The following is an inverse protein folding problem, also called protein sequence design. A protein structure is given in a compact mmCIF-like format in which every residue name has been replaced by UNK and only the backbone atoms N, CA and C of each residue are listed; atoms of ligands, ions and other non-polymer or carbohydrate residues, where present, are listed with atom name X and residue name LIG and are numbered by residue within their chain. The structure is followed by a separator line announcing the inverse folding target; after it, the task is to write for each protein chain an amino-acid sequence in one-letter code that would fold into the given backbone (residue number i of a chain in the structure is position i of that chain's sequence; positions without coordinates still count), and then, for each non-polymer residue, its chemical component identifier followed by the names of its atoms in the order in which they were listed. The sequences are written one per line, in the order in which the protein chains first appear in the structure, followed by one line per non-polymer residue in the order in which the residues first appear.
data_IF_502928243382
#
_entry.id   IF_502928243382
#
_cell.length_a   1.000
_cell.length_b   1.000
_cell.length_c   1.000
_cell.angle_alpha   90.00
_cell.angle_beta   90.00
_cell.angle_gamma   90.00
#
_symmetry.space_group_name_H-M   'P 1'
#
loop_
_entity.id
_entity.type
_entity.pdbx_description
1 polymer ?
#
# COMPACT_ATOMS: atom_id res chain seq x y z
N UNK A 1 -5.86 -36.81 8.21
CA UNK A 1 -6.29 -35.57 8.10
C UNK A 1 -5.80 -34.73 8.83
N UNK A 2 -4.67 -34.07 8.59
CA UNK A 2 -3.64 -33.02 9.11
C UNK A 2 -4.66 -32.16 9.92
N UNK A 3 -4.50 -31.94 11.02
CA UNK A 3 -5.06 -30.89 11.53
C UNK A 3 -4.71 -29.23 11.19
N UNK A 4 -5.18 -28.62 10.50
CA UNK A 4 -5.15 -27.26 10.34
C UNK A 4 -4.30 -26.49 11.67
N UNK A 5 -2.98 -26.29 11.64
CA UNK A 5 -2.70 -25.66 12.52
C UNK A 5 -3.54 -24.02 12.75
N UNK A 6 -3.86 -23.90 14.36
CA UNK A 6 -4.25 -22.45 14.41
C UNK A 6 -3.01 -21.79 14.53
N UNK A 7 -2.95 -20.18 13.62
CA UNK A 7 -1.60 -19.50 13.34
C UNK A 7 -2.60 -18.00 14.51
N UNK A 8 -1.22 -17.77 14.89
CA UNK A 8 -1.22 -16.76 15.62
C UNK A 8 -1.23 -15.76 14.77
N UNK A 9 -2.06 -14.53 14.53
CA UNK A 9 -1.92 -13.66 13.08
C UNK A 9 -1.79 -12.20 13.99
N UNK A 10 -0.75 -11.57 14.02
CA UNK A 10 -0.46 -10.09 14.70
C UNK A 10 -1.21 -9.44 13.26
N UNK A 11 -1.65 -8.03 13.81
CA UNK A 11 -2.15 -6.98 12.71
C UNK A 11 -1.28 -5.79 13.46
N UNK A 12 -0.43 -4.68 12.93
CA UNK A 12 -0.26 -3.70 13.10
C UNK A 12 -0.87 -2.54 11.87
N UNK A 13 -1.72 -1.68 12.27
CA UNK A 13 -2.80 -1.30 11.65
C UNK A 13 -3.03 0.68 12.39
N UNK A 14 -3.87 1.80 11.96
CA UNK A 14 -4.64 2.34 12.34
C UNK A 14 -5.45 2.05 13.17
N UNK A 15 -5.65 2.91 14.10
CA UNK A 15 -7.53 2.89 14.61
C UNK A 15 -8.20 2.22 14.09
N UNK A 16 -8.86 0.98 14.66
CA UNK A 16 -9.86 -0.07 14.13
C UNK A 16 -10.54 0.80 14.15
N UNK A 17 -10.91 1.29 15.24
CA UNK A 17 -12.42 2.13 15.49
C UNK A 17 -12.72 3.33 14.53
N UNK A 18 -12.06 3.56 13.50
CA UNK A 18 -12.06 4.44 12.62
C UNK A 18 -12.18 4.31 11.39
N UNK A 19 -12.35 2.82 10.62
CA UNK A 19 -12.42 2.02 9.64
C UNK A 19 -13.39 2.34 9.06
N UNK A 20 -13.88 2.25 7.43
CA UNK A 20 -15.15 2.01 6.92
C UNK A 20 -15.05 0.58 6.43
N UNK A 21 -15.74 -0.23 7.58
CA UNK A 21 -15.69 -1.60 7.27
C UNK A 21 -16.22 -2.84 5.65
N UNK A 22 -16.89 -1.91 4.98
CA UNK A 22 -16.74 -2.06 3.59
C UNK A 22 -16.01 -2.03 2.67
N UNK A 23 -15.10 -1.48 3.19
CA UNK A 23 -13.67 -0.41 2.13
C UNK A 23 -12.34 -1.12 2.59
N UNK A 24 -12.20 -1.80 4.04
CA UNK A 24 -11.40 -1.60 4.56
C UNK A 24 -10.84 -3.38 4.33
N UNK A 25 -9.57 -3.07 3.51
CA UNK A 25 -8.90 -4.37 3.03
C UNK A 25 -8.26 -5.31 4.12
N UNK A 26 -7.60 -4.48 4.97
CA UNK A 26 -6.92 -5.12 6.23
C UNK A 26 -8.38 -6.12 7.42
N UNK A 27 -9.52 -4.96 7.63
CA UNK A 27 -10.26 -5.87 8.16
C UNK A 27 -11.18 -6.86 7.20
N UNK A 28 -11.28 -6.94 6.03
CA UNK A 28 -11.41 -7.63 5.26
C UNK A 28 -10.27 -9.51 5.12
N UNK A 29 -9.32 -8.91 5.27
CA UNK A 29 -8.11 -10.06 5.31
C UNK A 29 -8.35 -10.95 7.02
N UNK A 30 -8.87 -9.82 7.67
CA UNK A 30 -8.77 -10.44 9.26
C UNK A 30 -10.43 -11.19 9.20
N UNK A 31 -11.02 -11.18 8.50
CA UNK A 31 -12.40 -11.56 8.41
C UNK A 31 -12.45 -13.34 7.36
N UNK A 32 -11.10 -13.38 7.08
CA UNK A 32 -11.10 -14.41 6.09
C UNK A 32 -10.12 -15.36 7.12
N UNK A 33 -9.21 -14.65 8.27
CA UNK A 33 -8.02 -15.30 8.94
C UNK A 33 -9.54 -15.50 10.28
N UNK A 34 -10.44 -14.71 10.59
CA UNK A 34 -11.33 -15.38 11.89
C UNK A 34 -12.11 -16.63 11.34
N UNK A 35 -12.57 -16.77 9.75
CA UNK A 35 -13.11 -17.67 9.12
C UNK A 35 -12.60 -19.38 9.06
N UNK A 36 -10.90 -18.70 9.42
CA UNK A 36 -10.19 -20.28 9.42
C UNK A 36 -9.77 -20.48 10.94
N UNK A 37 -10.46 -20.00 11.49
CA UNK A 37 -10.37 -19.74 12.84
C UNK A 37 -8.60 -19.73 13.99
N UNK A 38 -8.30 -19.02 12.56
CA UNK A 38 -7.04 -17.93 13.67
C UNK A 38 -6.96 -17.05 14.39
N UNK A 39 -6.12 -17.17 15.47
CA UNK A 39 -6.16 -15.91 16.34
C UNK A 39 -5.58 -15.36 16.05
N UNK A 40 -6.06 -13.63 16.55
CA UNK A 40 -5.98 -12.37 15.71
C UNK A 40 -5.38 -11.15 16.96
N UNK A 41 -4.14 -10.82 16.79
CA UNK A 41 -3.80 -10.22 17.65
C UNK A 41 -3.53 -8.45 17.05
N UNK A 42 -4.50 -7.77 17.37
CA UNK A 42 -4.19 -6.35 16.83
C UNK A 42 -3.19 -5.48 17.73
N UNK A 43 -2.72 -4.43 17.26
CA UNK A 43 -1.86 -3.65 17.35
C UNK A 43 -1.50 -2.52 17.09
N UNK A 44 -1.39 -1.57 17.29
CA UNK A 44 -1.15 -0.10 16.72
C UNK A 44 0.34 0.14 17.06
N UNK A 45 0.42 1.43 16.50
CA UNK A 45 1.99 1.77 16.49
C UNK A 45 2.86 1.56 17.78
N UNK A 46 1.75 2.58 19.15
CA UNK A 46 2.43 2.78 19.99
C UNK A 46 1.95 1.61 20.71
N UNK A 47 1.77 0.61 20.25
CA UNK A 47 1.91 -0.73 21.38
C UNK A 47 3.38 -1.61 20.91
N UNK A 48 3.61 -1.04 19.91
CA UNK A 48 4.88 -2.06 19.69
C UNK A 48 6.33 -1.48 20.54
N UNK A 49 7.51 -2.41 20.96
CA UNK A 49 8.25 -1.49 21.90
C UNK A 49 9.55 -2.96 21.60
N UNK A 50 10.77 -2.25 21.73
CA UNK A 50 12.50 -3.30 21.76
C UNK A 50 12.41 -3.13 23.12
N UNK A 51 12.89 -4.25 24.12
CA UNK A 51 13.28 -4.63 25.07
C UNK A 51 14.62 -5.66 25.24
N UNK A 52 16.32 -4.80 25.39
CA UNK A 52 17.02 -5.54 25.45
C UNK A 52 17.28 -6.35 24.00
N UNK A 53 17.20 -5.74 22.81
CA UNK A 53 17.45 -6.40 21.77
C UNK A 53 16.31 -7.27 21.08
N UNK A 54 15.32 -7.66 21.88
CA UNK A 54 13.74 -8.56 21.68
C UNK A 54 12.93 -7.42 21.29
N UNK A 55 11.90 -7.97 20.37
CA UNK A 55 10.37 -7.24 20.19
C UNK A 55 9.42 -7.78 20.84
N UNK A 56 8.70 -7.05 21.20
CA UNK A 56 7.47 -7.13 22.09
C UNK A 56 6.47 -5.99 21.41
N UNK A 57 4.74 -6.38 21.81
CA UNK A 57 4.43 -5.55 21.46
C UNK A 57 2.66 -5.73 22.83
N UNK A 58 1.88 -4.54 23.40
CA UNK A 58 0.68 -4.87 24.13
C UNK A 58 0.04 -5.32 22.86
N UNK A 59 -0.68 -6.33 22.77
CA UNK A 59 -1.17 -6.88 21.61
C UNK A 59 -2.70 -7.05 22.44
N UNK A 60 -4.12 -7.24 21.39
CA UNK A 60 -5.36 -7.03 22.44
C UNK A 60 -6.06 -8.18 21.37
N UNK A 61 -6.56 -9.30 21.83
CA UNK A 61 -6.89 -10.46 20.85
C UNK A 61 -8.31 -10.02 20.75
N UNK A 62 -8.59 -9.74 19.30
CA UNK A 62 -9.99 -9.38 18.79
C UNK A 62 -10.62 -10.54 18.20
N UNK A 63 -12.31 -10.39 17.92
CA UNK A 63 -13.10 -10.48 17.59
C UNK A 63 -13.86 -9.69 16.87
N UNK A 64 -13.85 -10.47 15.22
CA UNK A 64 -14.34 -9.20 14.61
C UNK A 64 -15.96 -9.96 13.83
N UNK A 65 -16.71 -8.66 13.02
CA UNK A 65 -18.16 -9.17 13.12
C UNK A 65 -18.20 -8.28 11.62
N UNK A 66 -19.06 -9.25 10.65
CA UNK A 66 -19.19 -8.39 9.51
C UNK A 66 -20.54 -7.71 9.56
N UNK A 67 -20.23 -6.50 10.53
CA UNK A 67 -21.49 -5.73 10.44
C UNK A 67 -20.78 -4.40 10.49
N UNK A 68 -21.90 -3.29 10.46
CA UNK A 68 -21.25 -1.98 10.29
C UNK A 68 -21.32 -1.18 11.74
N UNK A 69 -21.59 -1.88 12.94
CA UNK A 69 -21.71 -1.14 13.85
C UNK A 69 -21.37 -2.52 14.79
N UNK A 70 -20.38 -1.83 15.61
CA UNK A 70 -19.93 -2.72 16.74
C UNK A 70 -19.43 -3.72 15.93
N UNK A 71 -18.04 -3.65 14.86
CA UNK A 71 -18.21 -4.87 14.23
C UNK A 71 -16.70 -5.62 14.91
N UNK A 72 -16.09 -4.66 15.80
CA UNK A 72 -15.16 -5.49 16.56
C UNK A 72 -14.93 -5.74 17.91
N UNK A 73 -14.45 -6.68 18.93
CA UNK A 73 -14.72 -6.62 20.15
C UNK A 73 -13.08 -7.28 20.58
N UNK A 74 -12.59 -6.57 22.04
CA UNK A 74 -11.34 -6.52 22.26
C UNK A 74 -12.17 -7.94 23.36
N UNK A 75 -11.14 -8.95 23.08
CA UNK A 75 -11.22 -10.13 24.17
C UNK A 75 -10.14 -10.65 25.49
N UNK A 76 -9.28 -10.14 25.04
CA UNK A 76 -8.21 -10.45 26.19
C UNK A 76 -6.92 -9.05 25.52
N UNK A 77 -6.76 -8.39 26.66
CA UNK A 77 -5.13 -7.40 26.77
C UNK A 77 -4.06 -8.63 27.40
N UNK A 78 -2.80 -8.54 26.57
CA UNK A 78 -1.47 -9.34 27.24
C UNK A 78 -0.37 -8.60 26.42
N UNK A 79 0.59 -8.64 26.96
CA UNK A 79 2.56 -8.18 26.58
C UNK A 79 3.04 -9.23 26.28
N UNK A 80 3.23 -9.56 24.57
CA UNK A 80 3.84 -10.97 24.58
C UNK A 80 5.39 -10.25 23.57
N UNK A 81 6.00 -11.20 23.14
CA UNK A 81 7.62 -10.84 22.18
C UNK A 81 6.59 -11.92 21.35
N UNK A 82 7.06 -10.38 20.26
CA UNK A 82 6.42 -10.73 18.93
C UNK A 82 6.58 -12.40 18.03
N UNK A 83 7.70 -12.79 18.57
CA UNK A 83 8.26 -14.43 18.22
C UNK A 83 7.02 -15.70 18.97
N UNK A 84 6.19 -15.10 19.42
CA UNK A 84 4.95 -15.84 19.82
C UNK A 84 4.20 -15.89 18.88
N UNK A 85 3.97 -14.79 17.76
CA UNK A 85 2.90 -15.14 16.55
C UNK A 85 3.82 -15.77 15.56
N UNK A 86 2.95 -15.95 14.55
CA UNK A 86 3.55 -16.83 13.54
C UNK A 86 3.44 -16.21 12.21
N UNK A 87 2.87 -15.07 12.55
CA UNK A 87 2.90 -13.84 10.93
C UNK A 87 2.47 -12.37 11.31
N UNK A 88 2.71 -11.16 11.25
CA UNK A 88 2.34 -9.60 11.20
C UNK A 88 2.20 -9.42 9.81
N UNK A 89 0.95 -8.82 9.97
CA UNK A 89 0.48 -7.84 9.11
C UNK A 89 0.98 -6.53 9.19
N UNK A 90 1.65 -6.15 8.77
CA UNK A 90 2.23 -4.12 8.97
C UNK A 90 1.34 -4.02 7.70
N UNK A 91 0.12 -3.28 8.43
CA UNK A 91 -1.10 -2.61 7.29
C UNK A 91 -1.32 -0.88 7.94
N UNK A 92 -0.22 -0.65 8.69
CA UNK A 92 0.05 0.93 9.02
C UNK A 92 0.18 1.58 7.97
N UNK A 93 -1.11 2.58 7.63
CA UNK A 93 -0.92 3.65 6.39
C UNK A 93 0.25 4.63 6.49
N UNK A 94 0.46 5.05 5.05
CA UNK A 94 0.74 5.96 4.77
C UNK A 94 1.08 7.23 5.61
N UNK A 95 1.73 8.17 6.24
CA UNK A 95 3.14 8.75 5.43
C UNK A 95 4.21 7.12 5.62
N UNK A 96 5.09 7.36 4.63
CA UNK A 96 6.42 6.64 5.14
C UNK A 96 6.91 7.48 5.53
N UNK A 97 7.24 7.70 7.16
CA UNK A 97 8.22 8.89 7.86
C UNK A 97 9.17 7.75 8.62
N UNK A 98 10.00 8.38 9.34
CA UNK A 98 10.78 8.05 10.44
C UNK A 98 10.20 7.13 11.20
N UNK A 99 8.93 7.25 11.94
CA UNK A 99 8.25 6.27 12.73
C UNK A 99 8.03 5.02 11.92
N UNK A 100 7.40 5.34 10.91
CA UNK A 100 7.31 3.83 9.74
C UNK A 100 8.55 3.19 10.03
N UNK A 101 9.57 4.04 9.48
CA UNK A 101 10.94 3.05 9.80
C UNK A 101 11.58 2.57 10.63
N UNK A 102 11.27 2.93 12.17
CA UNK A 102 11.49 2.73 13.61
C UNK A 102 10.87 1.57 13.37
N UNK A 103 9.62 1.40 13.70
CA UNK A 103 8.75 0.00 13.46
C UNK A 103 9.21 -1.00 12.40
N UNK A 104 9.59 -0.37 11.61
CA UNK A 104 10.37 -1.83 10.51
C UNK A 104 11.54 -2.56 11.02
N UNK A 105 12.31 -1.33 12.01
CA UNK A 105 13.47 -2.16 12.54
C UNK A 105 12.95 -3.03 13.97
N UNK A 106 12.15 -2.71 14.43
CA UNK A 106 11.45 -3.49 15.32
C UNK A 106 10.64 -4.80 15.12
N UNK A 107 9.81 -4.68 14.34
CA UNK A 107 9.43 -5.90 12.99
C UNK A 107 10.89 -6.60 12.60
N UNK A 108 11.50 -6.45 12.39
CA UNK A 108 12.92 -7.01 11.98
C UNK A 108 13.08 -7.82 13.06
N UNK A 109 13.25 -7.56 14.16
CA UNK A 109 13.94 -8.14 15.50
C UNK A 109 12.90 -9.71 15.46
N UNK A 110 11.82 -9.28 15.19
CA UNK A 110 10.38 -10.42 15.12
C UNK A 110 11.01 -11.47 14.28
N UNK A 111 11.10 -10.80 12.70
CA UNK A 111 11.68 -11.78 11.39
C UNK A 111 12.76 -12.25 11.71
N UNK A 112 13.80 -11.95 12.13
CA UNK A 112 15.34 -12.70 12.99
C UNK A 112 14.51 -13.85 14.08
N UNK A 113 13.90 -13.93 14.42
CA UNK A 113 13.24 -14.43 15.59
C UNK A 113 12.67 -15.61 14.44
N UNK A 114 12.18 -15.71 13.57
CA UNK A 114 11.18 -16.75 12.96
C UNK A 114 10.36 -16.09 12.43
N UNK A 115 9.16 -15.29 12.87
CA UNK A 115 8.02 -14.76 12.68
C UNK A 115 7.97 -14.25 11.04
N UNK A 116 7.08 -14.54 9.89
CA UNK A 116 6.70 -13.87 9.42
C UNK A 116 6.14 -13.07 9.37
N UNK A 117 6.71 -11.69 8.25
CA UNK A 117 6.35 -10.24 8.16
C UNK A 117 6.12 -10.11 7.31
N UNK A 118 4.33 -9.24 6.92
CA UNK A 118 3.99 -9.29 5.94
C UNK A 118 3.62 -7.54 5.73
N UNK A 119 4.20 -6.44 4.66
CA UNK A 119 5.34 -7.08 3.80
C UNK A 119 6.64 -7.14 4.68
N UNK A 120 7.55 -7.59 4.28
CA UNK A 120 9.02 -7.64 4.16
C UNK A 120 9.95 -6.62 5.30
N UNK A 121 9.89 -6.16 6.31
CA UNK A 121 10.45 -4.77 6.96
C UNK A 121 11.44 -4.25 6.57
N UNK A 122 12.78 -4.97 5.31
CA UNK A 122 13.62 -4.42 4.73
C UNK A 122 13.23 -3.60 3.39
N UNK A 123 12.41 -4.47 3.09
CA UNK A 123 12.29 -4.24 1.93
C UNK A 123 11.13 -3.21 1.89
N UNK A 124 10.28 -2.57 2.73
CA UNK A 124 9.57 -1.66 3.07
C UNK A 124 10.46 -0.21 2.91
N UNK A 125 11.52 -0.32 3.56
CA UNK A 125 12.70 0.77 3.66
C UNK A 125 13.06 0.76 2.06
N UNK A 126 13.57 -0.28 1.43
CA UNK A 126 13.96 -0.40 0.24
C UNK A 126 13.16 -0.04 -1.04
N UNK A 127 11.70 -0.31 -0.64
CA UNK A 127 10.90 0.14 -2.01
C UNK A 127 9.81 1.21 -1.51
N UNK A 128 10.97 2.38 -1.49
CA UNK A 128 9.53 3.60 -1.35
C UNK A 128 8.63 3.61 -2.80
N UNK A 129 7.35 3.83 -2.68
CA UNK A 129 6.13 3.88 -3.02
C UNK A 129 6.39 4.58 -4.64
N UNK A 130 7.21 5.45 -4.60
CA UNK A 130 6.98 6.26 -5.79
C UNK A 130 8.95 6.05 -6.48
N UNK A 131 9.49 6.18 -5.71
CA UNK A 131 10.67 6.03 -5.77
C UNK A 131 11.27 4.59 -6.89
N UNK A 132 10.55 3.73 -6.09
CA UNK A 132 10.86 2.10 -6.17
C UNK A 132 10.52 2.06 -8.03
N UNK A 133 9.11 2.83 -8.12
CA UNK A 133 8.39 2.64 -9.53
C UNK A 133 9.76 2.95 -10.51
N UNK A 134 10.58 4.04 -10.20
CA UNK A 134 11.35 5.29 -11.19
C UNK A 134 12.56 4.11 -11.89
N UNK A 135 13.20 2.77 -10.91
CA UNK A 135 13.69 1.66 -11.38
C UNK A 135 12.95 0.84 -12.52
N UNK A 136 12.05 1.45 -13.04
CA UNK A 136 11.30 0.39 -14.34
C UNK A 136 10.93 1.91 -15.07
N UNK A 137 12.00 2.31 -15.64
CA UNK A 137 11.60 3.31 -16.68
C UNK A 137 11.20 3.27 -17.91
N UNK A 138 10.88 2.17 -18.42
CA UNK A 138 10.21 1.64 -19.91
C UNK A 138 8.77 1.33 -19.84
N UNK A 139 8.47 1.14 -18.49
CA UNK A 139 7.27 1.07 -18.02
C UNK A 139 6.28 2.55 -17.44
N UNK A 140 7.48 3.59 -17.19
CA UNK A 140 6.54 4.81 -16.05
C UNK A 140 6.82 6.06 -17.17
N UNK A 141 6.62 6.81 -16.60
CA UNK A 141 5.86 8.48 -17.69
C UNK A 141 7.15 8.72 -17.14
N UNK A 142 8.05 9.68 -18.41
CA UNK A 142 8.94 10.57 -17.71
C UNK A 142 8.98 11.66 -16.68
N UNK A 143 9.96 11.05 -15.78
CA UNK A 143 10.45 11.37 -14.26
C UNK A 143 11.59 11.84 -13.84
N UNK A 144 11.19 13.04 -13.24
CA UNK A 144 12.36 13.68 -12.62
C UNK A 144 12.22 13.84 -10.73
N UNK A 145 13.10 13.24 -10.42
CA UNK A 145 12.62 13.63 -8.72
C UNK A 145 14.01 14.74 -8.45
N UNK A 146 13.64 15.84 -7.62
CA UNK A 146 14.79 17.04 -7.49
C UNK A 146 14.07 17.96 -6.66
N UNK A 147 14.87 18.44 -5.72
CA UNK A 147 14.34 19.94 -4.87
C UNK A 147 14.64 20.98 -5.39
N UNK A 148 15.37 20.99 -6.55
CA UNK A 148 16.01 22.44 -7.39
C UNK A 148 14.92 22.74 -8.47
N UNK A 149 14.30 23.59 -8.32
CA UNK A 149 13.03 24.44 -8.72
C UNK A 149 13.42 24.71 -10.11
N UNK A 150 14.93 24.79 -10.08
CA UNK A 150 15.29 25.73 -11.89
C UNK A 150 15.15 24.19 -12.63
N UNK A 151 15.65 22.77 -11.99
CA UNK A 151 15.37 21.53 -13.05
C UNK A 151 13.83 21.65 -13.24
N UNK A 152 12.84 21.73 -12.35
CA UNK A 152 10.91 21.59 -12.06
C UNK A 152 11.14 22.39 -13.32
N UNK A 153 11.57 23.93 -13.41
CA UNK A 153 11.17 25.02 -14.64
C UNK A 153 11.70 24.21 -15.71
N UNK A 154 12.84 23.93 -15.79
CA UNK A 154 13.35 22.98 -17.09
C UNK A 154 12.66 22.15 -17.21
N UNK A 155 12.26 20.81 -16.95
CA UNK A 155 11.30 19.56 -17.48
C UNK A 155 9.52 20.43 -17.23
N UNK A 156 9.18 21.46 -16.46
CA UNK A 156 7.97 21.44 -16.84
C UNK A 156 7.65 22.11 -18.38
N UNK A 157 8.91 23.27 -19.10
CA UNK A 157 9.41 23.90 -20.14
C UNK A 157 9.47 23.25 -21.30
N UNK A 158 10.21 21.81 -21.20
CA UNK A 158 9.94 20.28 -21.88
C UNK A 158 9.17 20.18 -22.25
N UNK A 159 7.96 19.33 -21.09
CA UNK A 159 6.79 18.35 -21.19
C UNK A 159 5.89 19.72 -21.18
N UNK A 160 5.73 20.63 -20.97
CA UNK A 160 4.64 22.07 -21.10
C UNK A 160 3.12 21.25 -20.20
N UNK A 161 2.81 20.24 -19.74
CA UNK A 161 2.45 19.54 -18.58
C UNK A 161 2.84 18.54 -17.95
N UNK A 162 2.22 18.66 -16.81
CA UNK A 162 3.29 17.91 -15.41
C UNK A 162 2.42 17.71 -14.40
N UNK A 163 2.40 16.72 -13.48
CA UNK A 163 2.26 16.30 -12.09
C UNK A 163 3.76 16.71 -10.97
N UNK A 164 3.08 17.39 -10.17
CA UNK A 164 4.75 17.29 -8.91
C UNK A 164 3.48 16.70 -7.73
N UNK A 165 4.53 15.80 -7.05
CA UNK A 165 3.68 15.45 -5.92
C UNK A 165 5.12 14.86 -5.03
N UNK A 166 4.82 14.74 -3.62
CA UNK A 166 5.48 14.18 -2.65
C UNK A 166 5.63 12.73 -2.98
N UNK A 167 7.24 12.43 -1.71
CA UNK A 167 7.22 11.44 -1.92
C UNK A 167 6.95 10.09 -0.78
N UNK A 168 6.32 10.88 0.24
CA UNK A 168 6.48 10.10 1.25
C UNK A 168 4.73 10.09 1.60
N UNK A 169 3.69 11.03 0.98
CA UNK A 169 2.35 10.49 1.31
C UNK A 169 1.57 9.43 0.41
N UNK A 170 0.25 9.11 0.24
CA UNK A 170 -0.43 8.23 -0.40
C UNK A 170 -1.91 8.89 -0.87
N UNK A 171 -2.61 8.61 -1.51
CA UNK A 171 -3.91 9.28 -1.74
C UNK A 171 -4.58 10.36 -2.22
N UNK A 172 -3.41 10.94 -3.27
CA UNK A 172 -3.20 12.19 -4.02
C UNK A 172 -3.03 12.88 -2.97
N UNK A 173 -2.84 13.11 -1.61
CA UNK A 173 -2.40 14.82 -1.24
C UNK A 173 -1.21 15.24 -1.47
N UNK A 174 -1.00 16.26 -2.09
CA UNK A 174 -0.34 17.30 -2.78
C UNK A 174 0.22 16.91 -3.75
N UNK A 175 -0.57 16.60 -4.83
CA UNK A 175 -0.80 16.17 -6.08
C UNK A 175 -1.12 17.69 -6.47
N UNK A 176 -0.27 18.11 -7.72
CA UNK A 176 -0.52 19.21 -8.62
C UNK A 176 -0.33 18.93 -9.98
N UNK A 177 -1.17 19.67 -10.76
CA UNK A 177 -1.25 19.56 -12.21
C UNK A 177 -0.66 21.09 -12.45
N UNK A 178 0.22 20.83 -13.03
CA UNK A 178 0.62 22.37 -13.71
C UNK A 178 0.80 21.68 -15.51
N UNK A 179 -0.10 23.06 -15.94
CA UNK A 179 -0.05 23.29 -17.40
C UNK A 179 0.71 24.05 -18.37
N UNK A 180 0.60 23.82 -19.65
CA UNK A 180 0.97 25.54 -19.85
C UNK A 180 0.94 26.86 -19.80
N UNK A 181 2.04 27.49 -19.64
CA UNK A 181 1.60 28.94 -18.99
C UNK A 181 1.08 29.37 -17.26
N UNK A 182 0.59 27.94 -16.40
CA UNK A 182 0.12 27.88 -15.25
C UNK A 182 1.08 29.05 -14.23
N UNK A 183 0.14 30.08 -13.70
CA UNK A 183 0.73 31.69 -13.04
C UNK A 183 0.99 31.20 -11.58
N UNK A 184 1.25 29.58 -11.54
CA UNK A 184 0.90 29.16 -9.56
C UNK A 184 2.58 28.39 -9.93
N UNK A 185 3.28 27.99 -11.25
CA UNK A 185 4.48 27.09 -11.00
C UNK A 185 5.06 27.55 -10.02
N UNK A 186 5.94 28.51 -9.67
CA UNK A 186 6.66 28.90 -8.46
C UNK A 186 6.42 28.71 -7.48
N UNK A 187 5.27 29.39 -7.28
CA UNK A 187 4.64 28.92 -5.49
C UNK A 187 4.34 27.13 -5.50
N UNK A 188 3.53 26.89 -6.22
CA UNK A 188 3.92 25.00 -6.23
C UNK A 188 5.38 24.83 -5.96
N UNK A 189 6.21 25.03 -6.66
CA UNK A 189 7.15 24.59 -6.61
C UNK A 189 8.37 24.54 -5.45
N UNK A 190 7.55 25.69 -4.66
CA UNK A 190 8.33 26.00 -3.77
C UNK A 190 7.90 25.32 -2.36
N UNK A 191 6.03 25.59 -2.41
CA UNK A 191 5.94 24.79 -1.22
C UNK A 191 5.93 23.31 -1.58
N UNK A 192 6.36 22.30 -2.86
CA UNK A 192 6.17 21.11 -2.71
C UNK A 192 7.86 20.90 -2.46
N UNK A 193 8.42 21.73 -2.34
CA UNK A 193 10.16 21.15 -2.18
C UNK A 193 10.35 22.05 -1.16
N UNK A 194 9.57 22.99 -0.36
CA UNK A 194 9.88 23.49 0.89
C UNK A 194 11.15 24.49 0.62
N UNK A 195 10.95 24.89 -0.05
CA UNK A 195 11.91 26.18 -0.52
C UNK A 195 13.76 25.18 -0.56
N UNK A 196 13.10 24.46 -1.29
CA UNK A 196 14.50 23.54 -2.19
C UNK A 196 15.25 22.42 -0.86
N UNK A 197 13.98 22.41 0.45
CA UNK A 197 14.67 21.61 1.38
C UNK A 197 14.10 20.16 1.36
N UNK A 198 13.29 19.87 0.66
CA UNK A 198 12.70 18.42 0.00
C UNK A 198 12.89 17.97 -1.03
N UNK A 199 12.78 16.68 -1.38
CA UNK A 199 12.58 16.49 -2.56
C UNK A 199 11.24 16.01 -3.03
N UNK A 200 11.13 16.29 -4.26
CA UNK A 200 9.69 15.79 -4.81
C UNK A 200 9.53 14.99 -6.01
N UNK A 201 8.54 14.09 -6.52
CA UNK A 201 8.55 14.05 -7.74
C UNK A 201 7.49 14.56 -8.60
N UNK A 202 8.24 15.27 -9.74
CA UNK A 202 7.33 15.65 -11.25
C UNK A 202 7.16 14.27 -12.59
N UNK A 203 6.26 14.07 -12.90
CA UNK A 203 6.11 13.32 -14.01
C UNK A 203 5.14 14.08 -15.06
N UNK A 204 5.70 13.60 -16.48
CA UNK A 204 4.46 13.99 -17.65
C UNK A 204 2.89 13.78 -17.14
N UNK A 205 2.22 14.39 -17.15
CA UNK A 205 0.78 14.55 -17.25
C UNK A 205 0.52 13.17 -18.38
N UNK A 206 -0.55 12.45 -17.53
CA UNK A 206 -1.09 11.15 -18.31
C UNK A 206 -2.53 11.74 -18.93
N UNK A 207 -3.07 11.73 -20.16
CA UNK A 207 -4.14 12.00 -20.47
C UNK A 207 -5.24 10.96 -20.30
N UNK A 208 -4.44 9.67 -20.35
CA UNK A 208 -5.31 8.54 -20.11
C UNK A 208 -6.09 8.42 -18.71
N UNK A 209 -5.61 9.30 -17.87
CA UNK A 209 -6.29 9.34 -16.41
C UNK A 209 -7.43 9.37 -16.47
N UNK A 210 -8.22 10.17 -17.06
CA UNK A 210 -9.75 10.18 -17.69
C UNK A 210 -10.62 8.90 -17.64
N UNK A 211 -9.62 7.68 -17.97
CA UNK A 211 -10.47 6.37 -18.04
C UNK A 211 -10.06 5.61 -16.87
N UNK A 212 -9.01 6.54 -15.81
CA UNK A 212 -9.26 6.01 -14.85
C UNK A 212 -7.56 5.80 -14.11
N UNK A 213 -7.47 5.89 -13.03
CA UNK A 213 -5.90 4.84 -12.47
C UNK A 213 -6.56 3.89 -11.60
N UNK A 214 -6.06 2.78 -12.80
CA UNK A 214 -6.43 1.10 -12.31
C UNK A 214 -5.50 0.81 -11.45
N UNK A 215 -5.54 0.20 -10.08
CA UNK A 215 -4.97 -0.47 -8.74
C UNK A 215 -5.42 -1.95 -9.25
N UNK A 216 -4.30 -2.37 -9.51
CA UNK A 216 -3.77 -3.88 -9.67
C UNK A 216 -3.53 -4.36 -8.22
N UNK A 217 -3.99 -5.84 -8.20
CA UNK A 217 -3.28 -6.22 -6.64
C UNK A 217 -2.50 -7.72 -6.98
N UNK A 218 -1.00 -7.78 -6.33
CA UNK A 218 -0.59 -8.74 -6.49
C UNK A 218 -0.52 -9.34 -5.27
N UNK A 219 -0.50 -10.94 -5.16
CA UNK A 219 -0.05 -11.49 -4.16
C UNK A 219 0.90 -12.59 -4.40
N UNK A 220 1.96 -12.15 -3.67
CA UNK A 220 3.40 -13.09 -3.43
C UNK A 220 3.64 -13.50 -5.02
N UNK A 221 3.91 -12.51 -6.24
CA UNK A 221 3.87 -12.79 -7.45
C UNK A 221 2.68 -13.21 -8.11
N UNK A 222 1.48 -13.11 -7.68
CA UNK A 222 0.53 -13.72 -8.32
C UNK A 222 -0.16 -12.54 -8.39
N UNK A 223 -0.59 -11.99 -9.79
CA UNK A 223 -1.16 -10.96 -10.18
C UNK A 223 -2.96 -11.46 -10.49
N UNK A 224 -3.62 -10.81 -9.91
CA UNK A 224 -4.96 -10.81 -9.73
C UNK A 224 -5.44 -10.13 -11.43
N UNK A 225 -6.88 -11.19 -11.89
CA UNK A 225 -6.98 -11.08 -13.06
C UNK A 225 -7.93 -9.63 -12.78
N UNK A 226 -8.20 -8.81 -12.37
CA UNK A 226 -9.05 -7.70 -11.63
C UNK A 226 -8.42 -6.62 -11.29
N UNK A 227 -8.48 -5.33 -11.78
CA UNK A 227 -8.12 -4.25 -11.13
C UNK A 227 -9.85 -3.60 -11.30
N UNK A 228 -9.35 -2.30 -9.94
CA UNK A 228 -10.29 -1.17 -9.75
C UNK A 228 -9.94 0.34 -10.34
N UNK A 229 -10.56 0.46 -11.41
CA UNK A 229 -10.13 1.48 -11.98
C UNK A 229 -10.60 3.08 -11.29
N UNK A 230 -10.11 4.18 -11.01
CA UNK A 230 -10.37 4.69 -10.11
C UNK A 230 -10.55 6.14 -11.34
N UNK A 231 -11.80 6.31 -11.36
CA UNK A 231 -12.20 7.43 -12.41
C UNK A 231 -11.97 8.95 -11.42
N UNK A 232 -11.64 10.01 -11.99
CA UNK A 232 -11.60 11.27 -11.34
C UNK A 232 -13.27 11.86 -11.40
N UNK A 233 -13.04 12.60 -10.32
CA UNK A 233 -14.85 13.42 -10.67
C UNK A 233 -14.52 14.77 -11.89
N UNK A 234 -15.66 14.73 -12.59
CA UNK A 234 -15.38 16.04 -13.18
C UNK A 234 -14.74 17.34 -12.86
N UNK A 235 -13.83 17.80 -13.31
CA UNK A 235 -13.13 18.97 -12.74
C UNK A 235 -11.91 18.36 -11.62
N UNK A 236 -11.92 17.25 -11.52
CA UNK A 236 -10.82 16.90 -10.59
C UNK A 236 -9.54 16.01 -11.57
N UNK A 237 -8.30 16.43 -10.99
CA UNK A 237 -7.37 15.80 -11.30
C UNK A 237 -6.77 14.06 -10.55
N UNK A 238 -7.33 14.18 -9.41
CA UNK A 238 -6.81 13.04 -8.62
C UNK A 238 -7.53 11.89 -8.92
N UNK A 239 -7.45 10.46 -8.94
CA UNK A 239 -8.41 9.78 -9.28
C UNK A 239 -8.51 8.89 -8.31
N UNK A 240 -7.62 8.62 -6.98
CA UNK A 240 -8.11 8.01 -5.63
C UNK A 240 -9.51 8.09 -5.75
N UNK A 241 -9.96 6.95 -4.59
CA UNK A 241 -11.46 6.48 -4.01
C UNK A 241 -10.98 7.71 -2.63
N UNK A 242 -10.07 8.04 -2.07
CA UNK A 242 -10.04 8.76 -1.04
C UNK A 242 -10.15 10.16 -1.32
N UNK A 243 -10.06 10.72 -2.53
CA UNK A 243 -10.12 11.96 -3.40
C UNK A 243 -11.48 11.94 -3.97
N UNK A 244 -12.54 10.86 -3.70
CA UNK A 244 -13.84 11.03 -4.03
C UNK A 244 -14.07 10.26 -6.13
N UNK A 245 -13.09 9.76 -6.26
CA UNK A 245 -13.04 8.85 -7.32
C UNK A 245 -13.86 7.82 -7.54
N UNK A 246 -14.44 7.49 -8.83
CA UNK A 246 -15.59 6.28 -8.67
C UNK A 246 -14.51 5.29 -9.41
N UNK A 247 -15.13 4.03 -8.15
CA UNK A 247 -14.61 2.57 -8.24
C UNK A 247 -15.09 2.15 -9.85
N UNK A 248 -14.49 1.51 -10.99
CA UNK A 248 -14.81 0.54 -11.98
C UNK A 248 -14.22 -0.47 -11.65
N UNK A 249 -14.83 -1.65 -11.46
CA UNK A 249 -14.28 -3.15 -11.28
C UNK A 249 -14.07 -3.49 -12.91
N UNK A 250 -12.70 -3.72 -13.91
CA UNK A 250 -12.54 -4.67 -14.91
C UNK A 250 -11.25 -5.47 -14.64
N UNK A 251 -11.15 -6.31 -16.08
CA UNK A 251 -10.19 -7.15 -16.15
C UNK A 251 -9.05 -6.24 -16.16
N UNK A 252 -7.78 -7.01 -16.52
CA UNK A 252 -6.62 -6.59 -16.76
C UNK A 252 -6.67 -6.53 -18.46
N UNK A 253 -5.56 -5.90 -18.77
CA UNK A 253 -5.84 -5.60 -19.82
C UNK A 253 -4.25 -6.37 -20.61
N UNK A 254 -3.55 -6.25 -21.89
CA UNK A 254 -2.62 -6.73 -22.33
C UNK A 254 -1.50 -6.01 -21.50
N UNK A 255 -1.40 -5.22 -21.62
CA UNK A 255 -0.28 -3.60 -20.94
C UNK A 255 -0.06 -4.09 -19.39
N UNK A 256 -1.41 -4.14 -18.86
CA UNK A 256 -1.90 -4.22 -17.59
C UNK A 256 -0.96 -5.66 -16.99
N UNK A 257 -1.10 -6.81 -17.83
CA UNK A 257 -0.58 -8.14 -17.40
C UNK A 257 0.97 -7.97 -17.88
N UNK A 258 1.93 -7.58 -18.85
CA UNK A 258 3.03 -7.17 -19.25
C UNK A 258 3.66 -6.22 -17.88
N UNK A 259 3.34 -5.33 -17.51
CA UNK A 259 3.64 -4.76 -16.22
C UNK A 259 3.76 -5.19 -15.05
N UNK A 260 2.51 -6.46 -14.94
CA UNK A 260 2.72 -6.94 -13.75
C UNK A 260 3.39 -8.36 -13.93
N UNK A 261 3.48 -8.91 -14.98
CA UNK A 261 4.14 -10.17 -14.84
C UNK A 261 5.57 -9.68 -14.85
N UNK A 262 6.38 -8.28 -15.51
CA UNK A 262 7.61 -8.16 -15.68
C UNK A 262 7.77 -7.88 -14.09
N UNK A 263 6.84 -7.78 -12.97
CA UNK A 263 7.16 -6.82 -11.43
C UNK A 263 7.17 -7.63 -10.80
N UNK A 264 6.28 -8.88 -10.95
CA UNK A 264 5.66 -9.94 -10.19
C UNK A 264 7.08 -10.83 -9.49
N UNK A 265 8.46 -11.78 -10.40
CA UNK A 265 9.13 -11.50 -9.98
C UNK A 265 10.19 -11.53 -8.80
N UNK A 266 10.58 -9.38 -9.29
CA UNK A 266 11.38 -8.84 -8.69
C UNK A 266 10.41 -8.72 -7.25
N UNK A 267 9.08 -8.10 -7.19
CA UNK A 267 8.14 -8.30 -5.86
C UNK A 267 8.41 -9.41 -5.06
N UNK A 268 8.38 -10.48 -5.60
CA UNK A 268 8.63 -11.54 -4.70
C UNK A 268 9.79 -11.98 -4.27
N UNK A 269 10.80 -11.89 -5.20
CA UNK A 269 12.53 -11.77 -4.57
C UNK A 269 12.38 -11.29 -3.11
N UNK A 270 11.62 -9.82 -3.43
CA UNK A 270 12.09 -8.71 -1.82
C UNK A 270 11.03 -9.15 -1.42
N UNK A 271 10.35 -10.21 -1.15
CA UNK A 271 9.85 -10.29 -0.02
C UNK A 271 8.37 -9.09 0.14
N UNK A 272 7.56 -9.03 -0.89
CA UNK A 272 6.70 -7.92 -1.52
C UNK A 272 5.31 -8.78 -1.51
N UNK A 273 4.82 -9.39 -0.65
CA UNK A 273 3.71 -10.14 -0.62
C UNK A 273 2.88 -10.16 -0.77
N UNK A 274 2.04 -8.30 -0.63
CA UNK A 274 1.10 -7.61 -0.86
C UNK A 274 0.93 -6.28 -1.07
N UNK A 275 0.86 -6.12 -2.47
CA UNK A 275 1.30 -4.99 -3.26
C UNK A 275 0.00 -4.77 -4.59
N UNK A 276 0.22 -2.99 -4.46
CA UNK A 276 -0.80 -2.93 -5.22
C UNK A 276 0.11 -1.54 -5.92
N UNK A 277 -0.46 -2.29 -7.53
CA UNK A 277 0.30 -1.56 -8.64
C UNK A 277 -1.01 0.10 -9.05
N UNK A 278 -0.24 0.90 -9.44
CA UNK A 278 -1.00 2.16 -9.49
C UNK A 278 -0.41 2.29 -11.18
N UNK A 279 -1.60 2.23 -12.53
CA UNK A 279 -1.20 2.27 -13.92
C UNK A 279 -2.41 3.18 -14.37
N UNK A 280 -1.84 4.10 -15.11
CA UNK A 280 -2.22 4.96 -15.84
C UNK A 280 -2.17 4.93 -17.21
N UNK A 281 -3.33 3.98 -18.22
CA UNK A 281 -2.87 3.87 -19.49
C UNK A 281 -2.28 2.87 -19.41
N UNK A 282 -0.97 2.94 -20.39
CA UNK A 282 0.10 1.96 -20.33
C UNK A 282 1.41 2.34 -19.49
N UNK A 283 1.15 3.15 -18.39
CA UNK A 283 2.53 3.58 -17.47
C UNK A 283 2.19 3.08 -16.03
N UNK A 284 3.07 2.72 -15.78
CA UNK A 284 3.55 2.63 -13.91
C UNK A 284 3.28 3.85 -13.34
N UNK A 285 2.60 4.14 -12.25
CA UNK A 285 2.70 5.37 -11.71
C UNK A 285 3.73 5.50 -10.23
N UNK A 286 2.89 4.07 -9.51
CA UNK A 286 3.35 3.87 -7.82
C UNK A 286 3.19 2.67 -7.93
N UNK A 287 3.83 1.92 -6.65
CA UNK A 287 4.22 0.48 -6.23
C UNK A 287 3.82 0.75 -4.90
N UNK A 288 2.31 0.44 -4.60
CA UNK A 288 2.12 0.66 -3.26
C UNK A 288 2.49 -0.48 -2.61
N UNK A 289 2.97 -0.48 -1.53
CA UNK A 289 3.75 -1.80 -0.38
C UNK A 289 3.59 -1.89 0.65
N UNK A 290 2.67 -0.97 1.12
CA UNK A 290 2.65 0.21 2.86
C UNK A 290 1.13 -1.09 3.03
N UNK A 291 0.08 -0.43 2.69
CA UNK A 291 -1.28 -1.04 3.17
C UNK A 291 -2.05 -0.42 1.49
N UNK A 292 -1.76 -1.12 0.40
CA UNK A 292 -2.24 -1.43 -0.77
C UNK A 292 -4.07 -2.04 -0.11
N UNK A 293 -4.75 -1.03 -1.10
CA UNK A 293 -6.05 -0.94 -0.46
C UNK A 293 -7.09 -2.12 -1.51
N UNK A 294 -8.50 -1.76 -1.71
CA UNK A 294 -9.20 -2.49 -3.00
C UNK A 294 -9.71 -3.62 -2.94
N UNK A 295 -9.05 -4.70 -1.92
CA UNK A 295 -9.51 -6.01 -2.28
C UNK A 295 -10.86 -6.04 -2.04
N UNK A 296 -11.70 -4.81 -1.07
CA UNK A 296 -12.96 -5.51 -1.13
C UNK A 296 -14.25 -5.19 -2.03
N UNK A 297 -13.60 -4.16 -3.27
CA UNK A 297 -13.94 -3.90 -4.10
C UNK A 297 -14.11 -4.64 -5.38
N UNK A 298 -12.96 -5.92 -5.59
CA UNK A 298 -12.51 -6.72 -5.93
C UNK A 298 -13.85 -8.00 -5.90
N UNK A 299 -13.80 -8.26 -4.73
CA UNK A 299 -14.65 -9.41 -4.54
C UNK A 299 -15.68 -8.99 -4.24
N UNK A 300 -16.03 -7.41 -3.93
CA UNK A 300 -17.85 -8.09 -4.22
C UNK A 300 -18.32 -8.24 -5.41
N UNK A 301 -17.35 -7.79 -6.62
CA UNK A 301 -18.38 -7.60 -8.01
C UNK A 301 -17.33 -9.25 -8.93
N UNK A 302 -16.38 -9.89 -8.18
CA UNK A 302 -15.86 -11.50 -8.21
C UNK A 302 -15.94 -12.50 -7.95
N UNK A 303 -15.78 -13.69 -8.68
CA UNK A 303 -15.46 -14.74 -7.89
C UNK A 303 -14.26 -14.79 -7.43
N UNK A 304 -13.51 -13.77 -7.44
CA UNK A 304 -12.26 -14.19 -6.42
C UNK A 304 -12.09 -14.08 -5.32
N UNK A 305 -11.38 -14.88 -4.60
CA UNK A 305 -10.87 -14.27 -3.08
C UNK A 305 -9.25 -14.14 -2.81
N UNK A 306 -9.59 -12.83 -3.03
CA UNK A 306 -7.48 -12.09 -2.70
C UNK A 306 -7.38 -12.41 -1.23
N UNK A 307 -8.47 -11.89 -0.48
CA UNK A 307 -8.08 -12.42 1.06
C UNK A 307 -8.08 -14.01 1.21
N UNK A 308 -8.54 -15.04 0.56
CA UNK A 308 -8.50 -16.59 0.77
C UNK A 308 -6.69 -16.41 0.16
N UNK A 309 -6.86 -16.15 -1.24
CA UNK A 309 -5.21 -16.57 -1.84
C UNK A 309 -4.29 -15.85 -0.59
N UNK A 310 -4.48 -14.92 0.13
CA UNK A 310 -2.97 -14.26 1.04
C UNK A 310 -2.92 -15.11 2.39
N UNK A 311 -4.32 -15.68 2.77
CA UNK A 311 -4.18 -16.45 3.50
C UNK A 311 -3.82 -17.79 3.56
N UNK A 312 -3.82 -18.58 2.92
CA UNK A 312 -3.34 -19.60 1.70
C UNK A 312 -1.90 -19.69 1.91
N UNK A 313 -1.11 -18.22 1.36
CA UNK A 313 0.03 -18.00 1.08
C UNK A 313 0.60 -17.93 2.90
N UNK A 314 0.01 -17.52 3.55
CA UNK A 314 0.49 -17.64 4.93
C UNK A 314 0.78 -18.94 5.58
N UNK A 315 -0.47 -19.76 5.27
CA UNK A 315 -0.74 -20.72 5.88
C UNK A 315 0.21 -21.99 5.34
N UNK A 316 0.76 -21.73 3.89
CA UNK A 316 1.64 -22.82 3.44
C UNK A 316 2.88 -22.66 3.08
N UNK A 317 3.37 -20.76 4.09
CA UNK A 317 4.86 -20.66 4.47
C UNK A 317 4.94 -21.30 5.73
N UNK A 318 4.07 -21.34 6.96
CA UNK A 318 4.17 -21.94 8.23
C UNK A 318 3.61 -23.56 8.34
N UNK A 319 3.41 -24.11 7.49
CA UNK A 319 3.05 -25.22 7.43
C UNK A 319 3.90 -25.97 6.75
#
# INVERSE_FOLDING_TARGET
MNKKKILKIGIVMDPIQFIKVEKDSSFAILLEAQKRNHQIHYMEMNDLYLKKNQAYARTRCIRIHKKTTNYFNFIQEQNISLNQLDVILMRKDPPFNIEFIYATYILERAEKEGVLIINKPQSLRDCNEKIFASLFDKFTPDTLVTRNISQIYNFWKQHKDIIIKPLDNMGGASIFRIKENDLNFLVIAEIMTNYEKKYCMIQTYLPLVKYGDKRIIIINGQTIPWCVARIPKKNETRANIAAGGTAKIQKLDKKDWEIADYLSPILKEKGLIFVGLDIIGDKLTEINVTSPTCICEIELNTNISITSMLIDYIENQIY
#
